data_IF_095652054288
#
_entry.id   IF_095652054288
#
_cell.length_a   1.000
_cell.length_b   1.000
_cell.length_c   1.000
_cell.angle_alpha   90.00
_cell.angle_beta   90.00
_cell.angle_gamma   90.00
#
_symmetry.space_group_name_H-M   'P 1'
#
loop_
_entity.id
_entity.type
_entity.pdbx_description
1 polymer ?
#
# COMPACT_ATOMS: atom_id res chain seq x y z
N UNK A 1 -7.66 39.68 27.49
CA UNK A 1 -7.30 38.13 27.71
C UNK A 1 -7.99 37.76 26.45
N UNK A 2 -6.92 37.65 25.22
CA UNK A 2 -7.91 37.01 24.04
C UNK A 2 -7.75 35.50 24.39
N UNK A 3 -9.41 35.03 24.56
CA UNK A 3 -9.20 33.37 24.37
C UNK A 3 -9.73 32.70 23.18
N UNK A 4 -8.90 31.64 23.05
CA UNK A 4 -8.69 31.06 21.47
C UNK A 4 -9.72 30.22 21.54
N UNK A 5 -10.50 30.14 20.10
CA UNK A 5 -11.21 28.81 19.86
C UNK A 5 -11.02 28.18 19.89
N UNK A 6 -11.68 27.09 21.12
CA UNK A 6 -11.69 25.54 21.23
C UNK A 6 -12.48 24.43 19.95
N UNK A 7 -11.06 24.47 19.14
CA UNK A 7 -11.93 23.68 17.75
C UNK A 7 -12.10 21.97 18.25
N UNK A 8 -13.20 21.59 18.07
CA UNK A 8 -13.51 19.99 17.96
C UNK A 8 -13.70 19.46 16.46
N UNK A 9 -13.28 18.60 16.59
CA UNK A 9 -13.44 17.74 15.10
C UNK A 9 -14.19 16.33 15.63
N UNK A 10 -15.55 16.41 14.64
CA UNK A 10 -16.45 15.60 14.66
C UNK A 10 -16.06 14.46 13.65
N UNK A 11 -15.58 13.42 13.85
CA UNK A 11 -15.39 12.55 11.99
C UNK A 11 -16.67 12.28 11.89
N UNK A 12 -17.40 12.64 10.65
CA UNK A 12 -18.21 11.91 9.34
C UNK A 12 -17.70 10.85 9.39
N UNK A 13 -18.26 9.62 9.34
CA UNK A 13 -18.02 8.46 8.58
C UNK A 13 -19.29 8.21 7.75
N UNK A 14 -19.03 8.26 6.32
CA UNK A 14 -19.92 7.91 5.31
C UNK A 14 -20.11 5.91 5.52
N UNK A 15 -21.08 4.93 5.80
CA UNK A 15 -20.80 3.67 5.58
C UNK A 15 -21.04 3.11 4.01
N UNK A 16 -19.78 2.50 3.90
CA UNK A 16 -19.87 1.39 2.37
C UNK A 16 -21.11 0.30 2.15
N UNK A 17 -21.87 0.81 1.18
CA UNK A 17 -22.70 -0.70 1.31
C UNK A 17 -22.04 -1.69 1.34
N UNK A 18 -23.04 -2.73 1.96
CA UNK A 18 -21.89 -3.90 1.51
C UNK A 18 -22.38 -4.30 0.39
N UNK A 19 -21.11 -5.00 -0.09
CA UNK A 19 -21.47 -5.78 -1.20
C UNK A 19 -21.52 -7.16 -1.18
N UNK A 20 -22.60 -7.68 -1.35
CA UNK A 20 -22.93 -8.78 -1.48
C UNK A 20 -24.68 -8.97 -1.54
N UNK A 21 -24.79 -9.67 -2.66
CA UNK A 21 -25.77 -10.45 -3.32
C UNK A 21 -26.81 -10.71 -4.84
N UNK A 22 -25.43 -11.48 -5.70
CA UNK A 22 -26.00 -11.77 -7.07
C UNK A 22 -24.53 -11.59 -7.54
N UNK A 23 -23.72 -12.74 -8.22
CA UNK A 23 -24.92 -13.60 -9.13
C UNK A 23 -24.29 -15.69 -9.36
N UNK A 24 -24.99 -16.22 -8.70
CA UNK A 24 -25.23 -17.54 -8.98
C UNK A 24 -24.41 -17.87 -10.46
N UNK A 25 -23.38 -18.52 -10.38
CA UNK A 25 -23.06 -19.85 -11.55
C UNK A 25 -22.61 -18.95 -12.67
N UNK A 26 -21.54 -18.17 -13.01
CA UNK A 26 -21.01 -18.50 -14.41
C UNK A 26 -19.17 -18.64 -14.02
N UNK A 27 -18.77 -19.58 -15.18
CA UNK A 27 -17.63 -20.25 -14.37
C UNK A 27 -16.27 -19.49 -14.49
N UNK A 28 -15.80 -19.59 -12.85
CA UNK A 28 -14.43 -18.34 -13.20
C UNK A 28 -13.35 -18.68 -14.45
N UNK A 29 -13.05 -17.82 -14.35
CA UNK A 29 -12.25 -17.20 -15.16
C UNK A 29 -10.97 -17.18 -14.77
N UNK A 30 -9.72 -17.31 -15.44
CA UNK A 30 -8.16 -17.34 -14.76
C UNK A 30 -7.91 -15.46 -13.99
N UNK A 31 -8.93 -14.94 -14.94
CA UNK A 31 -9.01 -13.41 -13.96
C UNK A 31 -9.26 -13.61 -12.57
N UNK A 32 -10.39 -14.24 -12.35
CA UNK A 32 -11.15 -14.75 -11.12
C UNK A 32 -10.33 -15.49 -10.76
N UNK A 33 -9.66 -16.27 -10.55
CA UNK A 33 -8.88 -17.16 -9.99
C UNK A 33 -7.54 -16.18 -9.86
N UNK A 34 -7.04 -15.47 -9.84
CA UNK A 34 -6.28 -14.10 -9.26
C UNK A 34 -6.73 -13.23 -8.22
N UNK A 35 -8.14 -13.02 -8.33
CA UNK A 35 -8.66 -12.38 -7.15
C UNK A 35 -9.09 -13.05 -5.70
N UNK A 36 -8.46 -14.80 -6.55
CA UNK A 36 -9.06 -15.44 -4.52
C UNK A 36 -7.27 -16.01 -4.16
N UNK A 37 -6.20 -14.74 -5.26
CA UNK A 37 -4.80 -15.67 -4.53
C UNK A 37 -4.46 -14.40 -3.10
N UNK A 38 -3.74 -15.17 -2.33
CA UNK A 38 -3.76 -14.58 -0.94
C UNK A 38 -2.51 -13.64 -0.88
N UNK A 39 -1.74 -13.69 -2.23
CA UNK A 39 -1.11 -12.45 -2.50
C UNK A 39 -1.16 -11.21 -3.24
N UNK A 40 -2.29 -11.87 -3.69
CA UNK A 40 -3.30 -10.76 -4.55
C UNK A 40 -3.97 -9.42 -3.91
N UNK A 41 -3.17 -8.35 -3.59
CA UNK A 41 -4.29 -7.53 -2.94
C UNK A 41 -5.45 -6.30 -3.88
N UNK A 42 -6.37 -6.51 -3.64
CA UNK A 42 -7.62 -5.60 -3.93
C UNK A 42 -7.35 -4.54 -4.61
N UNK A 43 -7.72 -3.76 -6.04
CA UNK A 43 -7.06 -2.87 -6.60
C UNK A 43 -7.06 -1.20 -5.83
N UNK A 44 -8.14 -1.19 -4.89
CA UNK A 44 -8.18 -0.12 -4.34
C UNK A 44 -7.63 -0.24 -2.83
N UNK A 45 -6.52 -1.25 -2.48
CA UNK A 45 -5.31 -1.29 -1.66
C UNK A 45 -4.66 -0.16 -2.04
N UNK A 46 -4.00 0.40 -0.74
CA UNK A 46 -3.10 1.41 -2.04
C UNK A 46 -1.21 0.48 -1.73
N UNK A 47 -1.53 -0.40 -2.97
CA UNK A 47 -0.19 -0.98 -3.81
C UNK A 47 0.43 -0.20 -4.38
N UNK A 48 1.22 0.77 -3.89
CA UNK A 48 1.95 1.92 -4.16
C UNK A 48 2.92 1.07 -4.86
N UNK A 49 3.76 0.38 -4.89
CA UNK A 49 4.57 -0.86 -5.38
C UNK A 49 6.18 -0.09 -4.36
N UNK A 50 5.98 0.37 -3.43
CA UNK A 50 6.81 0.42 -2.93
C UNK A 50 7.42 -0.76 -1.68
N UNK A 51 8.51 -1.23 -2.75
CA UNK A 51 9.49 -2.65 -1.75
C UNK A 51 9.97 -2.02 -0.41
N UNK A 52 9.62 -2.63 0.51
CA UNK A 52 10.06 -1.95 1.54
C UNK A 52 12.21 -1.47 1.37
N UNK A 53 12.57 -2.07 0.79
CA UNK A 53 14.26 -2.21 0.77
C UNK A 53 13.94 -0.53 -0.31
N UNK A 54 13.57 0.08 -0.92
CA UNK A 54 13.31 1.14 -1.78
C UNK A 54 14.06 2.45 -1.27
N UNK A 55 13.76 2.93 0.10
CA UNK A 55 14.77 3.57 0.73
C UNK A 55 16.17 3.10 1.39
N UNK A 56 16.66 2.11 0.76
CA UNK A 56 17.84 1.65 1.78
C UNK A 56 18.74 2.31 0.95
N UNK A 57 19.96 3.27 2.03
CA UNK A 57 20.62 3.41 1.48
C UNK A 57 21.73 3.06 0.76
N UNK A 58 22.07 3.14 -0.41
CA UNK A 58 23.39 2.90 -1.20
C UNK A 58 24.55 2.07 0.15
N UNK A 59 25.15 1.02 -0.43
CA UNK A 59 26.58 0.66 0.40
C UNK A 59 27.41 2.00 0.83
N UNK A 60 28.22 2.08 1.52
CA UNK A 60 28.96 3.23 1.72
C UNK A 60 30.08 2.81 0.83
N UNK A 61 30.78 4.15 0.40
CA UNK A 61 32.06 3.98 -0.89
C UNK A 61 33.47 3.41 0.36
N UNK A 62 33.92 2.86 -0.28
CA UNK A 62 35.11 2.26 0.45
C UNK A 62 35.77 3.58 0.96
N UNK A 63 36.53 3.25 2.57
CA UNK A 63 37.49 4.52 3.24
C UNK A 63 38.53 4.58 2.57
N UNK A 64 39.10 3.57 1.18
CA UNK A 64 40.15 3.89 0.71
C UNK A 64 40.24 3.58 -1.01
N UNK A 65 40.43 3.85 -2.26
CA UNK A 65 40.98 3.01 -3.58
C UNK A 65 41.86 2.12 -3.55
N UNK A 66 41.18 0.97 -4.14
CA UNK A 66 42.43 -0.30 -4.53
C UNK A 66 43.64 0.33 -5.27
N UNK A 67 44.54 -0.08 -4.51
CA UNK A 67 46.54 0.22 -4.76
C UNK A 67 46.35 0.13 -6.57
N UNK A 68 46.87 0.45 -7.18
CA UNK A 68 46.73 0.38 -8.71
C UNK A 68 48.18 -0.22 -9.48
N UNK A 69 48.72 -0.52 -8.35
CA UNK A 69 50.68 -0.51 -8.45
C UNK A 69 50.77 -2.44 -7.72
N UNK A 70 49.37 -3.30 -7.29
CA UNK A 70 49.70 -4.77 -6.37
C UNK A 70 50.15 -5.50 -7.37
#
# INVERSE_FOLDING_TARGET
>A
MNSKPRYTVRPVTTPVPAAGEGERSRGRTAEDAKADDPFIRPEAEDDDGYDPYSDRPADPDPLFESNPWD
#
